data_IF_108625146458
#
_entry.id   IF_108625146458
#
_cell.length_a   1.000
_cell.length_b   1.000
_cell.length_c   1.000
_cell.angle_alpha   90.00
_cell.angle_beta   90.00
_cell.angle_gamma   90.00
#
_symmetry.space_group_name_H-M   'P 1'
#
loop_
_entity.id
_entity.type
_entity.pdbx_description
1 polymer ?
#
# COMPACT_ATOMS: atom_id res chain seq x y z
N UNK A 1 12.08 -13.47 16.19
CA UNK A 1 10.54 -13.13 15.87
C UNK A 1 10.79 -11.72 15.05
N UNK A 2 10.89 -12.59 13.39
CA UNK A 2 11.19 -12.17 12.54
C UNK A 2 10.28 -11.27 11.79
N UNK A 3 9.95 -9.88 12.16
CA UNK A 3 9.02 -8.99 10.80
C UNK A 3 9.45 -8.72 9.58
N UNK A 4 8.71 -8.67 8.98
CA UNK A 4 8.91 -8.28 7.02
C UNK A 4 7.92 -7.61 6.25
N UNK A 5 8.14 -6.50 5.95
CA UNK A 5 7.99 -6.04 4.68
C UNK A 5 8.05 -6.91 3.38
N UNK A 6 6.75 -6.83 2.65
CA UNK A 6 7.11 -7.19 1.02
C UNK A 6 6.65 -6.45 0.75
N UNK A 7 7.21 -6.03 -0.35
CA UNK A 7 6.92 -4.52 -1.21
C UNK A 7 6.88 -5.21 -2.74
N UNK A 8 5.84 -5.75 -3.38
CA UNK A 8 5.68 -6.41 -4.81
C UNK A 8 5.71 -5.68 -6.17
N UNK A 9 6.68 -5.75 -6.46
CA UNK A 9 6.95 -5.15 -7.75
C UNK A 9 6.90 -3.53 -8.20
N UNK A 10 7.93 -3.14 -7.23
CA UNK A 10 8.11 -1.55 -7.70
C UNK A 10 9.17 -1.50 -9.01
N UNK A 11 8.26 -2.01 -10.20
CA UNK A 11 9.07 -2.07 -11.04
C UNK A 11 8.94 -1.17 -12.67
N UNK A 12 9.71 -0.17 -13.20
CA UNK A 12 9.05 1.04 -14.20
C UNK A 12 7.63 0.83 -14.69
N UNK A 13 7.39 -0.51 -15.24
CA UNK A 13 5.91 -0.46 -16.24
C UNK A 13 4.61 0.16 -15.20
N UNK A 14 5.02 -0.65 -13.57
CA UNK A 14 3.90 -0.57 -12.99
C UNK A 14 3.75 0.63 -12.12
N UNK A 15 4.86 1.64 -11.94
CA UNK A 15 4.75 2.76 -11.84
C UNK A 15 4.48 4.03 -12.60
N UNK A 16 5.06 3.60 -14.13
CA UNK A 16 4.52 4.05 -15.03
C UNK A 16 2.87 4.03 -15.24
N UNK A 17 1.89 3.01 -15.41
CA UNK A 17 0.89 2.92 -15.48
C UNK A 17 -0.23 3.10 -14.59
N UNK A 18 0.65 3.02 -13.22
CA UNK A 18 -0.45 3.14 -12.03
C UNK A 18 -0.05 4.30 -11.11
N UNK A 19 0.56 5.33 -11.43
CA UNK A 19 1.43 6.02 -10.29
C UNK A 19 0.89 7.52 -10.89
N UNK A 20 -0.22 8.17 -10.87
CA UNK A 20 -0.35 9.54 -11.61
C UNK A 20 0.39 10.38 -11.12
N UNK A 21 1.02 10.32 -9.73
CA UNK A 21 1.92 11.28 -9.26
C UNK A 21 3.36 10.58 -9.27
N UNK A 22 4.07 10.95 -10.57
CA UNK A 22 5.68 10.91 -10.15
C UNK A 22 6.49 11.73 -9.72
N UNK A 23 6.08 12.71 -8.99
CA UNK A 23 6.98 13.87 -8.53
C UNK A 23 8.24 12.98 -7.26
N UNK A 24 9.16 13.45 -7.34
CA UNK A 24 10.13 13.45 -6.50
C UNK A 24 9.95 13.47 -4.99
N UNK A 25 9.00 14.24 -4.51
CA UNK A 25 8.13 14.56 -3.47
C UNK A 25 7.40 13.41 -2.76
N UNK A 26 6.87 12.72 -3.71
CA UNK A 26 5.81 11.31 -3.55
C UNK A 26 6.80 9.91 -2.98
N UNK A 27 7.66 10.32 -3.96
CA UNK A 27 9.10 9.89 -4.15
C UNK A 27 9.51 9.37 -2.39
N UNK A 28 9.67 10.39 -2.27
CA UNK A 28 10.74 10.83 -0.70
C UNK A 28 9.62 10.63 0.17
N UNK A 29 8.64 10.77 0.10
CA UNK A 29 7.73 10.72 1.20
C UNK A 29 7.35 9.03 1.12
N UNK A 30 7.10 7.89 0.05
CA UNK A 30 7.25 7.11 0.48
C UNK A 30 8.04 6.21 1.03
N UNK A 31 9.45 6.65 0.52
CA UNK A 31 10.86 6.08 1.56
C UNK A 31 10.94 6.49 3.04
N UNK A 32 10.66 7.76 3.09
CA UNK A 32 10.33 8.49 4.61
C UNK A 32 9.59 7.36 5.22
N UNK A 33 8.34 6.87 4.49
CA UNK A 33 6.79 6.12 5.11
C UNK A 33 7.76 4.80 5.53
N UNK A 34 8.48 4.12 4.66
CA UNK A 34 8.80 2.69 4.79
C UNK A 34 9.65 2.65 5.70
N UNK A 35 10.84 3.76 6.18
CA UNK A 35 11.72 4.02 6.79
C UNK A 35 10.84 4.23 8.31
N UNK A 36 9.66 5.12 8.99
CA UNK A 36 9.51 5.27 9.87
C UNK A 36 8.60 4.44 10.28
N UNK A 37 7.68 3.70 9.30
CA UNK A 37 6.70 2.66 9.57
C UNK A 37 7.30 1.35 9.28
N UNK A 38 8.34 0.75 9.37
CA UNK A 38 8.42 -0.36 8.92
C UNK A 38 10.36 -0.65 9.78
N UNK A 39 11.19 0.34 8.61
CA UNK A 39 12.76 -0.13 8.95
C UNK A 39 13.05 0.18 10.69
N UNK A 40 12.62 1.56 10.78
CA UNK A 40 12.92 1.81 12.33
C UNK A 40 12.27 0.76 13.46
N UNK A 41 11.26 -0.12 13.24
CA UNK A 41 10.76 -0.93 14.02
C UNK A 41 10.54 -2.13 13.59
N UNK A 42 11.85 -2.70 13.43
CA UNK A 42 12.48 -3.68 13.11
C UNK A 42 12.27 -4.69 12.10
N UNK A 43 11.25 -3.97 11.60
CA UNK A 43 10.92 -5.37 9.89
C UNK A 43 12.40 -4.99 8.79
N UNK A 44 12.35 -5.98 8.15
CA UNK A 44 13.35 -6.58 7.33
C UNK A 44 12.15 -6.01 6.47
N UNK A 45 13.40 -5.64 4.91
CA UNK A 45 12.50 -4.92 3.74
C UNK A 45 13.12 -5.90 2.94
N UNK A 46 11.74 -5.99 1.87
CA UNK A 46 11.61 -7.29 1.18
C UNK A 46 11.20 -6.43 -0.37
N UNK A 47 12.16 -6.41 -1.36
CA UNK A 47 11.45 -5.85 -2.81
C UNK A 47 11.34 -7.38 -3.52
N UNK A 48 10.27 -7.43 -4.15
CA UNK A 48 10.24 -8.71 -5.25
C UNK A 48 10.17 -8.13 -6.21
N UNK A 49 10.78 -8.73 -7.30
CA UNK A 49 10.81 -7.82 -8.78
C UNK A 49 10.94 -9.13 -9.94
N UNK A 50 10.56 -9.10 -10.89
CA UNK A 50 10.86 -9.97 -11.87
C UNK A 50 12.17 -9.88 -12.38
N UNK A 51 12.37 -11.04 -12.94
CA UNK A 51 13.96 -11.63 -13.07
C UNK A 51 14.91 -10.94 -13.99
N UNK A 52 14.35 -9.77 -15.02
CA UNK A 52 14.91 -9.00 -15.48
C UNK A 52 14.23 -7.22 -15.13
N UNK A 53 14.07 -7.28 -14.36
CA UNK A 53 13.47 -6.24 -13.86
C UNK A 53 14.18 -5.39 -12.52
N UNK A 54 14.75 -4.27 -12.14
CA UNK A 54 15.25 -3.63 -10.70
C UNK A 54 13.92 -2.92 -10.07
N UNK A 55 14.14 -2.49 -9.25
CA UNK A 55 13.48 -1.92 -8.01
C UNK A 55 13.78 -0.28 -8.91
N UNK A 56 12.85 0.10 -8.91
CA UNK A 56 12.91 1.46 -9.92
C UNK A 56 12.15 2.94 -8.73
N UNK A 57 12.88 3.89 -8.66
CA UNK A 57 12.65 4.87 -8.24
C UNK A 57 13.08 5.11 -6.89
N UNK A 58 13.29 3.94 -6.06
CA UNK A 58 13.81 3.93 -4.66
C UNK A 58 14.36 3.51 -4.63
N UNK A 59 15.22 4.23 -3.10
CA UNK A 59 16.65 4.14 -2.93
C UNK A 59 16.57 2.82 -1.75
N UNK A 60 17.51 1.53 -2.12
CA UNK A 60 17.62 0.91 -1.88
C UNK A 60 19.05 0.85 -0.62
N UNK A 61 18.61 0.32 1.00
CA UNK A 61 19.49 0.49 2.02
C UNK A 61 20.38 -0.83 1.84
N UNK A 62 21.31 -0.92 2.87
CA UNK A 62 21.87 -1.74 2.34
C UNK A 62 21.52 -3.11 3.07
N UNK A 63 20.85 -2.96 3.98
CA UNK A 63 19.84 -3.92 5.10
C UNK A 63 18.92 -4.69 3.77
N UNK A 64 18.51 -4.10 2.82
CA UNK A 64 16.93 -4.36 1.73
C UNK A 64 17.69 -5.70 1.33
N UNK A 65 16.69 -6.21 0.91
CA UNK A 65 16.77 -7.57 0.38
C UNK A 65 15.89 -7.37 -1.29
N UNK A 66 16.36 -7.89 -2.12
CA UNK A 66 15.50 -8.21 -3.23
C UNK A 66 15.45 -9.56 -3.58
N UNK A 67 14.28 -9.85 -3.59
CA UNK A 67 13.97 -11.02 -4.53
C UNK A 67 13.37 -11.06 -6.14
N UNK A 68 14.07 -12.10 -6.68
CA UNK A 68 13.73 -12.36 -8.15
C UNK A 68 12.99 -13.16 -8.24
N UNK A 69 11.70 -12.85 -8.72
CA UNK A 69 10.73 -14.30 -9.21
C UNK A 69 10.98 -14.53 -10.77
N UNK A 70 10.81 -15.93 -10.74
CA UNK A 70 11.09 -17.09 -12.52
C UNK A 70 10.73 -16.44 -13.06
N UNK A 71 9.48 -15.66 -12.89
CA UNK A 71 8.49 -14.84 -14.06
C UNK A 71 9.59 -13.92 -14.32
N UNK A 72 9.39 -13.76 -16.13
CA UNK A 72 9.21 -12.88 -16.89
C UNK A 72 8.17 -11.86 -16.88
N UNK A 73 8.39 -10.40 -16.84
CA UNK A 73 7.32 -9.49 -17.06
C UNK A 73 6.30 -9.86 -18.54
N UNK A 74 6.81 -10.62 -19.30
CA UNK A 74 5.79 -10.95 -20.72
C UNK A 74 5.87 -12.43 -20.96
N UNK A 75 5.80 -13.14 -20.32
CA UNK A 75 5.34 -14.55 -20.50
C UNK A 75 3.74 -14.32 -20.00
N UNK A 76 2.92 -14.38 -20.70
CA UNK A 76 1.61 -14.52 -20.52
C UNK A 76 1.07 -14.65 -19.53
N UNK A 77 0.56 -13.75 -18.73
CA UNK A 77 -0.30 -14.19 -16.99
C UNK A 77 0.31 -15.24 -16.47
N UNK A 78 1.69 -15.34 -16.33
CA UNK A 78 1.93 -16.67 -15.31
C UNK A 78 2.18 -15.59 -14.08
N UNK A 79 1.17 -15.44 -13.42
CA UNK A 79 1.48 -15.22 -11.82
C UNK A 79 2.28 -15.79 -10.84
N UNK A 80 2.91 -15.43 -10.30
CA UNK A 80 4.22 -16.13 -9.26
C UNK A 80 3.37 -16.35 -8.66
N UNK A 81 3.78 -18.12 -8.16
CA UNK A 81 3.64 -18.87 -7.08
C UNK A 81 4.08 -17.90 -5.78
N UNK A 82 2.99 -17.64 -5.12
CA UNK A 82 3.09 -17.21 -3.67
C UNK A 82 4.18 -18.61 -2.49
N UNK A 83 3.58 -19.48 -2.93
CA UNK A 83 4.43 -20.24 -2.02
C UNK A 83 6.15 -20.29 -2.11
N UNK A 84 6.35 -20.16 -3.76
CA UNK A 84 7.59 -19.98 -3.92
C UNK A 84 8.23 -18.92 -3.67
N UNK A 85 7.67 -17.59 -3.24
CA UNK A 85 8.16 -16.53 -3.36
C UNK A 85 8.07 -16.50 -2.14
N UNK A 86 7.28 -16.95 -1.00
CA UNK A 86 7.11 -16.77 0.21
C UNK A 86 8.10 -17.70 1.26
N UNK A 87 8.45 -18.91 0.37
CA UNK A 87 9.52 -19.62 0.79
C UNK A 87 10.86 -18.97 1.05
N UNK A 88 11.06 -17.78 -0.13
CA UNK A 88 12.54 -17.01 -0.10
C UNK A 88 12.13 -15.95 1.32
N UNK A 89 11.75 -15.53 1.82
CA UNK A 89 11.41 -14.99 3.13
C UNK A 89 12.22 -15.31 4.05
N UNK A 90 12.11 -17.57 4.47
CA UNK A 90 12.33 -17.89 5.82
C UNK A 90 11.91 -17.70 6.70
N UNK A 91 12.29 -17.90 7.80
CA UNK A 91 11.68 -17.51 9.27
C UNK A 91 10.87 -16.18 9.30
N UNK A 92 9.51 -16.22 9.30
CA UNK A 92 8.39 -14.99 9.45
C UNK A 92 7.27 -15.40 10.07
N UNK A 93 7.14 -14.49 11.74
CA UNK A 93 5.97 -14.11 12.26
C UNK A 93 4.94 -13.30 11.43
N UNK A 94 5.37 -12.04 11.44
CA UNK A 94 4.69 -11.36 10.97
C UNK A 94 5.09 -10.77 9.19
N UNK A 95 4.39 -10.79 8.39
CA UNK A 95 4.57 -10.36 7.27
C UNK A 95 3.36 -8.73 6.82
N UNK A 96 3.87 -7.81 6.84
CA UNK A 96 3.29 -7.06 5.71
C UNK A 96 3.14 -6.72 4.57
N UNK A 97 2.33 -6.97 3.55
CA UNK A 97 2.46 -7.39 2.12
C UNK A 97 1.77 -5.37 1.85
N UNK A 98 2.57 -5.31 0.40
CA UNK A 98 2.16 -3.74 0.10
C UNK A 98 3.11 -4.07 -1.66
N UNK A 99 2.63 -3.16 -1.85
CA UNK A 99 3.08 -2.88 -3.88
C UNK A 99 1.93 -2.84 -4.91
N UNK A 100 2.57 -3.95 -5.91
CA UNK A 100 1.18 -3.68 -7.31
C UNK A 100 1.01 -5.22 -7.78
N UNK A 101 -0.09 -5.14 -7.93
CA UNK A 101 -0.88 -4.14 -8.14
C UNK A 101 -1.97 -5.00 -6.53
N UNK A 102 -2.85 -4.14 -6.63
CA UNK A 102 -3.40 -3.99 -5.07
C UNK A 102 -4.39 -5.39 -5.63
N UNK A 103 -5.24 -5.27 -6.18
CA UNK A 103 -6.50 -6.25 -6.65
C UNK A 103 -6.25 -7.43 -6.93
N UNK A 104 -4.58 -7.98 -7.41
CA UNK A 104 -4.67 -9.09 -7.55
C UNK A 104 -2.98 -9.39 -7.27
N UNK A 105 -1.87 -9.50 -7.88
CA UNK A 105 -0.51 -9.52 -6.82
C UNK A 105 -0.76 -9.83 -5.44
N UNK A 106 -1.46 -8.62 -4.85
CA UNK A 106 -1.18 -8.17 -3.50
C UNK A 106 -1.78 -9.33 -2.49
N UNK A 107 -3.41 -9.31 -3.27
CA UNK A 107 -4.31 -9.96 -2.87
C UNK A 107 -4.07 -11.64 -2.63
N UNK A 108 -3.25 -11.83 -3.68
CA UNK A 108 -2.92 -13.28 -3.94
C UNK A 108 -1.90 -13.80 -3.40
N UNK A 109 -0.75 -12.77 -3.31
CA UNK A 109 0.34 -12.87 -1.80
C UNK A 109 -0.30 -13.24 -0.67
N UNK A 110 -0.79 -12.48 -0.16
CA UNK A 110 -1.48 -12.48 0.88
C UNK A 110 -2.20 -13.71 1.22
N UNK A 111 -3.41 -14.19 0.20
CA UNK A 111 -4.25 -15.46 0.15
C UNK A 111 -2.94 -16.50 0.84
N UNK A 112 -1.66 -16.55 -0.39
CA UNK A 112 -0.71 -17.20 0.10
C UNK A 112 -0.05 -17.21 1.50
N UNK A 113 0.22 -16.54 2.02
CA UNK A 113 0.60 -16.20 3.17
C UNK A 113 -0.16 -16.70 4.20
N UNK A 114 -1.77 -16.23 4.46
CA UNK A 114 -2.55 -16.66 5.28
C UNK A 114 -2.56 -18.20 5.20
N UNK A 115 -2.59 -18.97 4.22
CA UNK A 115 -2.47 -20.22 3.59
C UNK A 115 -1.27 -20.76 4.60
N UNK A 116 -0.45 -20.14 4.38
CA UNK A 116 1.16 -20.80 5.31
C UNK A 116 1.32 -20.26 6.95
N UNK A 117 -0.01 -19.63 6.90
CA UNK A 117 0.06 -19.48 8.56
C UNK A 117 0.97 -18.29 8.82
N UNK A 118 1.15 -17.06 8.39
CA UNK A 118 1.95 -16.12 8.50
C UNK A 118 0.97 -14.96 9.25
N UNK A 119 1.07 -14.44 10.53
CA UNK A 119 0.69 -12.88 10.76
C UNK A 119 0.67 -12.12 9.84
N UNK A 120 -0.67 -11.99 9.11
CA UNK A 120 -0.46 -11.29 7.59
C UNK A 120 -0.93 -10.32 7.69
N UNK A 121 -0.60 -8.93 7.41
CA UNK A 121 -1.44 -7.58 7.05
C UNK A 121 -0.69 -7.02 5.71
N UNK A 122 -1.73 -6.44 5.01
CA UNK A 122 -1.71 -5.88 3.76
C UNK A 122 -2.09 -4.24 4.21
N UNK A 123 -0.39 -3.14 3.59
CA UNK A 123 -0.88 -2.03 3.82
C UNK A 123 -1.09 -1.36 2.14
N UNK A 124 -2.47 -1.00 2.28
CA UNK A 124 -3.29 -0.68 1.03
C UNK A 124 -2.43 1.02 0.65
N UNK A 125 -2.04 1.48 1.91
CA UNK A 125 -1.44 3.04 1.51
C UNK A 125 -0.51 2.92 0.84
N UNK A 126 0.84 1.88 0.79
CA UNK A 126 1.66 1.27 0.43
C UNK A 126 1.65 0.61 -1.01
N UNK A 127 0.38 0.76 -1.80
CA UNK A 127 0.08 0.47 -3.01
C UNK A 127 0.40 0.92 -4.31
N UNK A 128 -0.68 0.96 -5.32
CA UNK A 128 -0.94 2.48 -6.06
C UNK A 128 -1.39 3.41 -5.85
N UNK A 129 -2.43 2.93 -4.34
CA UNK A 129 -2.87 3.71 -4.03
C UNK A 129 -1.95 5.21 -3.54
N UNK A 130 -0.57 4.91 -2.95
CA UNK A 130 -0.23 5.91 -2.16
C UNK A 130 -0.15 7.44 -2.71
N UNK A 131 -0.14 7.85 -3.62
CA UNK A 131 -0.25 9.22 -4.26
C UNK A 131 -1.34 9.90 -3.52
N UNK A 132 -2.78 8.94 -3.46
CA UNK A 132 -3.65 9.74 -2.98
C UNK A 132 -4.22 9.29 -2.08
N UNK A 133 -3.81 8.49 -1.05
CA UNK A 133 -3.41 8.02 0.16
C UNK A 133 -2.70 9.14 1.11
N UNK A 134 -1.58 8.96 0.72
CA UNK A 134 -0.67 9.97 1.25
C UNK A 134 -0.89 11.58 1.19
N UNK A 135 -1.94 11.81 0.14
CA UNK A 135 -2.35 13.14 0.29
C UNK A 135 -3.34 13.75 1.64
N UNK A 136 -4.07 12.65 1.96
CA UNK A 136 -5.14 12.71 2.79
C UNK A 136 -4.36 13.60 4.22
N UNK A 137 -5.50 14.08 4.93
CA UNK A 137 -4.68 14.76 6.24
C UNK A 137 -4.72 13.92 6.90
N UNK A 138 -5.47 12.66 7.08
CA UNK A 138 -5.49 12.29 8.42
C UNK A 138 -3.85 10.78 8.10
N UNK A 139 -2.96 10.61 6.90
CA UNK A 139 -2.33 10.46 6.62
C UNK A 139 -0.86 10.39 7.32
N UNK A 140 -0.72 9.36 8.50
CA UNK A 140 0.65 9.33 9.18
C UNK A 140 1.87 8.23 8.52
N UNK A 141 2.96 8.70 8.56
CA UNK A 141 4.43 7.99 7.90
C UNK A 141 4.62 6.96 9.17
N UNK A 142 3.98 6.98 10.59
CA UNK A 142 4.56 6.45 10.90
C UNK A 142 3.99 5.02 11.46
N UNK A 143 2.95 5.12 11.31
CA UNK A 143 1.84 4.25 11.47
C UNK A 143 0.49 3.82 10.69
N UNK A 144 0.53 2.75 10.35
CA UNK A 144 -0.87 2.42 9.06
C UNK A 144 -2.06 2.04 10.23
N UNK A 145 -3.44 2.82 9.63
CA UNK A 145 -4.56 2.45 9.95
C UNK A 145 -5.58 2.65 9.19
N UNK A 146 -5.78 1.10 9.29
CA UNK A 146 -6.45 0.77 7.91
C UNK A 146 -8.16 1.14 7.91
N UNK A 147 -8.72 1.32 9.85
CA UNK A 147 -10.16 1.86 9.56
C UNK A 147 -9.98 3.51 9.09
N UNK A 148 -9.52 4.14 9.55
CA UNK A 148 -9.41 5.56 8.73
C UNK A 148 -9.80 5.72 7.17
N UNK A 149 -9.26 4.15 6.70
CA UNK A 149 -9.66 4.32 5.15
C UNK A 149 -11.01 3.87 4.69
N UNK A 150 -11.86 2.73 5.63
CA UNK A 150 -13.32 2.39 5.72
C UNK A 150 -13.88 4.01 6.13
N UNK A 151 -13.36 5.17 7.23
CA UNK A 151 -14.11 6.37 7.32
C UNK A 151 -14.48 6.76 6.37
N UNK A 152 -13.02 7.26 5.59
CA UNK A 152 -12.89 8.60 4.43
C UNK A 152 -13.70 7.56 3.14
N UNK A 153 -13.80 6.00 2.36
CA UNK A 153 -14.40 5.78 1.88
C UNK A 153 -16.36 5.69 2.23
N UNK A 154 -16.28 5.51 3.14
CA UNK A 154 -18.18 5.78 4.11
C UNK A 154 -18.55 6.91 3.50
N UNK A 155 -17.61 8.17 3.99
CA UNK A 155 -17.62 9.45 3.47
C UNK A 155 -18.26 9.76 1.98
N UNK A 156 -17.05 8.61 1.14
CA UNK A 156 -17.09 9.12 -0.42
C UNK A 156 -18.30 8.17 -1.14
N UNK A 157 -19.24 6.94 -0.48
CA UNK A 157 -20.24 6.03 -0.75
C UNK A 157 -21.13 7.06 -0.71
N UNK A 158 -21.77 7.72 0.47
CA UNK A 158 -22.80 8.77 1.19
C UNK A 158 -22.57 9.64 -0.22
N UNK A 159 -21.40 10.35 -0.82
CA UNK A 159 -21.42 11.42 -1.75
C UNK A 159 -21.38 10.93 -3.35
N UNK A 160 -21.16 9.88 -3.77
CA UNK A 160 -20.55 9.18 -4.91
C UNK A 160 -20.13 8.15 -5.28
N UNK A 161 -21.17 7.38 -5.30
CA UNK A 161 -21.33 5.54 -5.45
C UNK A 161 -20.63 4.69 -6.42
N UNK A 162 -19.14 4.52 -5.60
CA UNK A 162 -17.92 4.20 -6.12
C UNK A 162 -17.64 2.79 -6.21
N UNK A 163 -17.34 1.91 -6.81
CA UNK A 163 -17.41 0.44 -7.18
C UNK A 163 -16.35 0.04 -6.17
N UNK A 164 -15.08 1.14 -5.76
CA UNK A 164 -13.64 1.11 -5.08
C UNK A 164 -13.99 -0.09 -3.80
N UNK A 165 -15.41 0.48 -3.18
CA UNK A 165 -15.30 0.43 -1.75
C UNK A 165 -16.20 -0.82 -1.59
N UNK A 166 -17.01 -1.34 -2.53
CA UNK A 166 -17.21 -3.12 -2.68
C UNK A 166 -15.95 -4.09 -2.47
N UNK A 167 -14.79 -3.62 -3.21
CA UNK A 167 -13.85 -4.61 -3.90
C UNK A 167 -12.86 -4.67 -1.95
N UNK A 168 -13.18 -3.32 -1.10
CA UNK A 168 -12.52 -3.30 0.24
C UNK A 168 -13.25 -3.93 1.07
N UNK A 169 -14.29 -4.41 1.42
CA UNK A 169 -14.97 -4.62 1.99
C UNK A 169 -15.39 -6.61 1.63
N UNK A 170 -14.90 -7.18 0.74
CA UNK A 170 -14.42 -8.14 0.19
C UNK A 170 -13.33 -8.75 0.78
N UNK A 171 -12.38 -7.79 1.19
CA UNK A 171 -10.94 -7.68 1.16
C UNK A 171 -10.67 -7.59 2.86
N UNK A 172 -11.85 -7.06 3.67
CA UNK A 172 -12.05 -6.62 4.91
C UNK A 172 -11.86 -7.79 5.76
N UNK A 173 -12.54 -9.31 5.27
CA UNK A 173 -12.89 -10.18 6.01
C UNK A 173 -11.48 -11.54 5.55
N UNK A 174 -10.46 -11.10 5.22
CA UNK A 174 -8.99 -12.44 5.01
C UNK A 174 -8.02 -11.43 5.73
N UNK A 175 -7.55 -10.09 5.73
CA UNK A 175 -5.94 -9.86 5.64
C UNK A 175 -6.82 -8.50 7.03
N UNK A 176 -7.01 -7.89 7.30
CA UNK A 176 -7.08 -6.77 7.78
C UNK A 176 -7.72 -6.86 9.31
N UNK A 177 -8.51 -7.30 9.22
CA UNK A 177 -8.87 -7.68 10.71
C UNK A 177 -9.60 -6.47 11.93
N UNK A 178 -10.57 -5.47 10.77
CA UNK A 178 -10.93 -4.13 11.03
C UNK A 178 -10.84 -4.15 12.64
N UNK A 179 -11.87 -4.64 13.80
CA UNK A 179 -11.66 -5.02 14.92
C UNK A 179 -10.28 -3.96 15.25
N UNK A 180 -9.16 -4.90 15.06
CA UNK A 180 -7.68 -4.35 15.57
C UNK A 180 -7.39 -3.23 15.07
N UNK A 181 -8.21 -2.19 14.33
CA UNK A 181 -7.78 -0.73 14.07
C UNK A 181 -8.95 -0.01 14.90
N UNK A 182 -8.61 0.85 15.68
CA UNK A 182 -9.77 2.35 16.14
C UNK A 182 -9.08 3.41 14.99
N UNK A 183 -10.54 3.99 14.17
CA UNK A 183 -9.99 5.13 13.70
C UNK A 183 -9.68 5.92 14.19
N UNK A 184 -9.22 7.10 13.88
CA UNK A 184 -8.72 8.24 14.27
C UNK A 184 -8.99 9.36 13.79
N UNK A 185 -10.14 9.44 12.95
CA UNK A 185 -10.84 10.21 12.61
C UNK A 185 -12.45 10.19 12.31
N UNK A 186 -12.93 10.80 12.34
CA UNK A 186 -14.26 10.36 12.04
C UNK A 186 -15.07 11.09 10.62
N UNK A 187 -16.11 10.95 10.32
CA UNK A 187 -16.57 11.34 8.98
C UNK A 187 -17.17 13.00 8.72
N UNK A 188 -17.75 13.36 10.02
CA UNK A 188 -17.25 14.79 10.47
C UNK A 188 -15.89 15.40 10.30
N UNK A 189 -14.85 14.80 10.70
CA UNK A 189 -13.41 15.16 10.16
C UNK A 189 -13.07 15.74 8.98
N UNK A 190 -13.97 14.51 8.35
CA UNK A 190 -13.76 14.71 6.62
C UNK A 190 -13.84 15.51 5.84
N UNK A 191 -15.29 15.91 6.26
CA UNK A 191 -16.31 16.85 6.73
C UNK A 191 -15.81 18.48 6.47
N UNK A 192 -15.60 18.63 7.44
CA UNK A 192 -14.85 20.05 7.46
C UNK A 192 -13.77 20.22 7.03
N UNK A 193 -12.61 19.39 6.74
CA UNK A 193 -11.53 19.15 5.86
C UNK A 193 -12.07 19.16 4.40
N UNK A 194 -12.92 18.86 3.80
CA UNK A 194 -13.27 19.40 2.72
C UNK A 194 -13.70 20.66 2.62
N UNK A 195 -14.33 20.91 3.36
CA UNK A 195 -14.96 22.71 3.13
C UNK A 195 -13.95 23.56 3.43
N UNK A 196 -13.21 23.37 4.07
CA UNK A 196 -12.31 24.56 4.28
C UNK A 196 -11.29 24.36 2.97
N UNK A 197 -11.14 22.91 2.56
CA UNK A 197 -9.98 22.92 0.70
C UNK A 197 -11.07 23.84 -0.01
N UNK A 198 -12.20 23.77 -0.49
CA UNK A 198 -13.23 24.43 -0.85
C UNK A 198 -13.37 25.97 -0.93
N UNK A 199 -13.47 26.43 0.28
CA UNK A 199 -13.31 28.09 1.24
C UNK A 199 -12.13 28.32 0.58
N UNK A 200 -10.85 27.60 0.57
CA UNK A 200 -9.71 28.28 0.41
C UNK A 200 -9.76 28.16 -1.47
N UNK A 201 -10.20 27.24 -1.48
CA UNK A 201 -10.26 27.34 -3.59
C UNK A 201 -10.89 28.10 -4.25
N UNK A 202 -12.31 28.81 -3.52
CA UNK A 202 -12.84 30.26 -3.81
C UNK A 202 -12.51 31.36 -3.52
N UNK A 203 -11.69 31.51 -2.20
CA UNK A 203 -10.89 32.40 -2.03
C UNK A 203 -9.52 32.74 -3.15
N UNK A 204 -9.08 32.00 -3.22
CA UNK A 204 -7.67 31.81 -4.47
C UNK A 204 -8.34 31.76 -5.61
N UNK A 205 -9.15 31.58 -6.15
CA UNK A 205 -10.07 31.72 -7.27
C UNK A 205 -10.73 32.76 -8.01
N UNK A 206 -11.17 33.90 -6.84
CA UNK A 206 -11.89 34.79 -7.13
C UNK A 206 -10.93 35.66 -8.12
N UNK A 207 -11.00 36.52 -9.44
CA UNK A 207 -10.36 37.28 -9.96
C UNK A 207 -10.24 38.83 -9.56
N UNK A 208 -9.23 39.07 -8.93
CA UNK A 208 -9.00 40.31 -8.41
C UNK A 208 -9.04 41.44 -9.94
#
# INVERSE_FOLDING_TARGET
MSKKLLFLYPVEEYWVNNFPFRNERSIKKLETTIDLRYRQKGYEIYFATFRNRDVFQLQLQPTDHVIRVETEFFEGFKYPNPEQLLNQLGDTERLVICGFHLPDCVVRMAQGAVDMKFDTLVDVELTENFAYRSSKFYFNPEEYNFANIFVDGMHDIHKYSPPSLYRMKEYEKEFYHLKDFTPTITEEDVEIHEQDQETLFMEFSSPR
#
